data_IF_069306811680
#
_entry.id   IF_069306811680
#
_cell.length_a   1.000
_cell.length_b   1.000
_cell.length_c   1.000
_cell.angle_alpha   90.00
_cell.angle_beta   90.00
_cell.angle_gamma   90.00
#
_symmetry.space_group_name_H-M   'P 1'
#
loop_
_entity.id
_entity.type
_entity.pdbx_description
1 polymer ?
#
# COMPACT_ATOMS: atom_id res chain seq x y z
N UNK A 1 2.32 -11.43 11.01
CA UNK A 1 3.21 -12.34 10.13
C UNK A 1 3.19 -11.93 9.07
N UNK A 2 4.14 -12.14 8.42
CA UNK A 2 4.42 -11.77 6.84
C UNK A 2 3.88 -12.85 6.24
N UNK A 3 2.82 -12.17 5.14
CA UNK A 3 2.51 -13.35 4.06
C UNK A 3 3.13 -12.84 3.05
N UNK A 4 3.53 -14.21 2.01
CA UNK A 4 3.96 -14.02 0.96
C UNK A 4 3.20 -13.66 -0.31
N UNK A 5 3.98 -12.97 -1.01
CA UNK A 5 3.93 -12.17 -2.64
C UNK A 5 3.40 -13.40 -3.77
N UNK A 6 2.66 -13.36 -3.85
CA UNK A 6 2.03 -14.12 -5.23
C UNK A 6 2.29 -13.21 -6.30
N UNK A 7 3.05 -13.57 -6.61
CA UNK A 7 3.30 -12.30 -8.28
C UNK A 7 2.53 -12.57 -9.47
N UNK A 8 2.48 -13.78 -9.60
CA UNK A 8 1.90 -14.80 -10.24
C UNK A 8 0.08 -14.34 -10.82
N UNK A 9 -0.45 -14.03 -9.38
CA UNK A 9 -1.67 -13.61 -8.99
C UNK A 9 -1.86 -11.93 -9.00
N UNK A 10 -0.60 -11.33 -8.67
CA UNK A 10 -0.40 -9.75 -8.61
C UNK A 10 -0.35 -9.28 -10.22
N UNK A 11 0.44 -10.44 -11.37
CA UNK A 11 0.19 -9.80 -12.62
C UNK A 11 -1.04 -10.18 -13.28
N UNK A 12 -1.65 -10.99 -12.98
CA UNK A 12 -2.85 -11.80 -13.77
C UNK A 12 -3.80 -10.36 -13.63
N UNK A 13 -4.06 -10.07 -12.03
CA UNK A 13 -5.27 -9.32 -11.60
C UNK A 13 -4.55 -8.04 -12.07
N UNK A 14 -3.51 -7.23 -11.96
CA UNK A 14 -2.89 -6.35 -12.71
C UNK A 14 -3.52 -5.92 -14.12
N UNK A 15 -3.03 -7.06 -14.79
CA UNK A 15 -3.81 -7.59 -16.63
C UNK A 15 -5.76 -7.23 -16.58
N UNK A 16 -5.99 -8.13 -15.61
CA UNK A 16 -7.65 -7.78 -15.73
C UNK A 16 -8.01 -6.88 -15.36
N UNK A 17 -7.71 -5.91 -14.52
CA UNK A 17 -7.94 -4.40 -14.01
C UNK A 17 -7.52 -3.23 -14.71
N UNK A 18 -6.79 -3.73 -16.08
CA UNK A 18 -5.97 -3.33 -16.68
C UNK A 18 -5.45 -1.85 -15.93
N UNK A 19 -4.61 -1.99 -14.54
CA UNK A 19 -4.30 -1.32 -13.91
C UNK A 19 -3.05 -0.19 -14.72
N UNK A 20 -3.00 1.00 -14.09
CA UNK A 20 -2.33 2.08 -14.39
C UNK A 20 -0.98 2.39 -13.71
N UNK A 21 0.10 2.72 -14.02
CA UNK A 21 1.05 3.23 -13.49
C UNK A 21 0.74 4.72 -12.87
N UNK A 22 0.91 4.91 -11.61
CA UNK A 22 1.20 5.62 -10.61
C UNK A 22 -0.19 6.20 -10.15
N UNK A 23 -1.55 4.83 -10.46
CA UNK A 23 -2.82 4.83 -9.57
C UNK A 23 -2.79 3.83 -8.99
N UNK A 24 -1.67 4.13 -7.46
CA UNK A 24 -1.51 2.67 -6.41
C UNK A 24 -2.95 2.52 -5.91
N UNK A 25 -3.36 3.33 -5.46
CA UNK A 25 -4.49 2.67 -4.55
C UNK A 25 -5.69 2.66 -5.18
N UNK A 26 -6.33 3.44 -7.01
CA UNK A 26 -7.26 2.77 -7.23
C UNK A 26 -7.30 1.82 -8.50
N UNK A 27 -6.08 0.97 -8.22
CA UNK A 27 -5.27 -0.36 -8.90
C UNK A 27 -5.86 -1.05 -8.12
N UNK A 28 -4.99 -1.01 -6.57
CA UNK A 28 -6.02 -1.80 -5.74
C UNK A 28 -7.22 -2.01 -5.34
N UNK A 29 -7.95 -0.83 -5.12
CA UNK A 29 -9.47 -0.52 -4.99
C UNK A 29 -10.06 -1.46 -6.05
N UNK A 30 -9.72 -1.22 -7.14
CA UNK A 30 -10.41 -2.42 -8.58
C UNK A 30 -9.94 -3.43 -8.18
N UNK A 31 -8.67 -4.00 -7.82
CA UNK A 31 -8.09 -5.56 -7.61
C UNK A 31 -8.75 -5.89 -6.20
N UNK A 32 -9.03 -5.27 -5.81
CA UNK A 32 -10.35 -5.75 -4.18
C UNK A 32 -11.65 -5.95 -4.87
N UNK A 33 -12.30 -5.02 -5.39
CA UNK A 33 -13.23 -5.33 -6.35
C UNK A 33 -13.58 -6.48 -7.31
N UNK A 34 -12.70 -6.84 -7.82
CA UNK A 34 -12.66 -7.98 -8.75
C UNK A 34 -11.68 -9.42 -8.35
N UNK A 35 -12.20 -9.38 -7.09
CA UNK A 35 -11.20 -10.54 -6.14
C UNK A 35 -12.16 -10.69 -5.10
N UNK A 36 -12.69 -12.04 -5.01
CA UNK A 36 -13.49 -12.09 -3.88
C UNK A 36 -13.03 -12.67 -2.31
N UNK A 37 -13.26 -12.38 -1.59
CA UNK A 37 -13.00 -12.56 0.13
C UNK A 37 -11.41 -11.94 0.20
N UNK A 38 -11.13 -10.94 -1.07
CA UNK A 38 -9.57 -10.01 -1.14
C UNK A 38 -9.80 -8.72 -0.02
N UNK A 39 -9.27 -8.24 0.91
CA UNK A 39 -9.10 -7.26 1.61
C UNK A 39 -8.02 -6.05 0.99
N UNK A 40 -9.03 -4.92 0.74
CA UNK A 40 -7.71 -4.35 0.32
C UNK A 40 -7.12 -3.52 1.51
N UNK A 41 -5.80 -3.42 1.10
CA UNK A 41 -4.82 -2.47 2.39
C UNK A 41 -4.51 -1.88 1.89
N UNK A 42 -3.71 -0.46 2.50
CA UNK A 42 -2.67 0.69 2.46
C UNK A 42 -2.19 0.59 3.34
N UNK A 43 -0.63 0.95 3.27
CA UNK A 43 0.34 1.48 4.28
C UNK A 43 1.41 1.60 3.29
N UNK A 44 2.68 1.39 3.37
CA UNK A 44 3.82 1.61 3.00
C UNK A 44 4.28 0.54 2.16
N UNK A 45 5.51 0.74 1.18
CA UNK A 45 6.53 -0.22 0.38
C UNK A 45 7.62 0.36 0.74
N UNK A 46 8.50 -0.82 1.03
CA UNK A 46 10.32 -0.66 0.90
C UNK A 46 10.58 -1.62 0.38
N UNK A 47 11.62 -1.25 -0.56
CA UNK A 47 12.65 -1.90 -0.81
C UNK A 47 14.27 -1.11 -1.27
N UNK A 48 14.95 -1.86 -1.33
CA UNK A 48 16.74 -1.61 -1.38
C UNK A 48 16.69 -0.26 -2.52
N UNK A 49 17.35 0.40 -2.61
CA UNK A 49 17.88 1.41 -3.52
C UNK A 49 16.41 2.92 -3.20
N UNK A 50 16.96 3.59 -4.70
CA UNK A 50 15.73 5.22 -4.54
C UNK A 50 14.48 4.46 -4.56
N UNK A 51 13.68 5.38 -3.42
CA UNK A 51 13.58 6.43 -3.06
C UNK A 51 14.59 6.88 -1.56
N UNK A 52 14.75 5.87 -0.98
CA UNK A 52 15.84 5.15 0.32
C UNK A 52 15.06 5.72 1.30
N UNK A 53 13.38 5.61 0.91
CA UNK A 53 12.33 6.24 1.63
C UNK A 53 11.07 5.56 1.87
N UNK A 54 10.15 5.28 2.64
CA UNK A 54 9.01 4.71 2.47
C UNK A 54 8.76 5.44 1.13
N UNK A 55 7.04 4.77 1.00
CA UNK A 55 6.36 4.73 0.07
C UNK A 55 4.79 4.63 0.26
N UNK A 56 3.88 5.45 0.39
CA UNK A 56 2.49 5.24 0.36
C UNK A 56 2.18 4.20 -0.72
N UNK A 57 1.79 3.03 -0.23
CA UNK A 57 1.65 2.03 -1.05
C UNK A 57 0.39 1.66 -0.67
N UNK A 58 -0.67 0.74 -2.21
CA UNK A 58 -1.37 -0.33 -1.47
C UNK A 58 -1.46 -1.48 -2.74
N UNK A 59 -2.20 -2.59 -1.93
CA UNK A 59 -2.35 -3.81 -2.08
C UNK A 59 -3.57 -4.33 -1.97
N UNK A 60 -3.88 -5.93 -1.95
CA UNK A 60 -4.92 -7.00 -1.94
C UNK A 60 -4.03 -7.78 -1.21
N UNK A 61 -4.91 -8.34 0.02
CA UNK A 61 -4.53 -9.45 0.96
C UNK A 61 -5.60 -10.40 0.66
N UNK A 62 -5.00 -11.50 0.30
CA UNK A 62 -5.87 -12.82 0.43
C UNK A 62 -5.99 -13.59 1.56
N UNK A 63 -6.23 -14.68 2.14
CA UNK A 63 -6.10 -15.52 3.64
C UNK A 63 -4.61 -15.72 3.74
N UNK A 64 -3.81 -16.33 2.84
CA UNK A 64 -2.86 -16.65 2.53
C UNK A 64 -1.37 -16.06 1.60
N UNK A 65 -1.66 -15.13 1.40
CA UNK A 65 -0.87 -14.56 0.47
C UNK A 65 -0.93 -12.88 0.36
N UNK A 66 0.08 -12.11 -0.13
CA UNK A 66 -0.32 -10.60 -0.48
C UNK A 66 -0.87 -10.71 -2.52
N UNK A 67 -1.26 -9.85 -3.10
CA UNK A 67 -1.55 -9.34 -4.13
C UNK A 67 -1.16 -7.62 -4.09
N UNK A 68 -0.31 -7.58 -5.45
CA UNK A 68 0.09 -6.41 -5.67
C UNK A 68 0.08 -5.95 -7.01
N UNK A 69 -1.57 -5.60 -7.55
CA UNK A 69 -1.85 -5.37 -8.64
C UNK A 69 -0.68 -4.21 -9.12
N UNK A 70 -0.06 -3.66 -8.58
CA UNK A 70 1.18 -2.48 -8.95
C UNK A 70 2.58 -3.33 -9.16
N UNK A 71 2.76 -4.26 -9.02
CA UNK A 71 3.94 -5.32 -9.17
C UNK A 71 4.49 -5.06 -10.37
N UNK A 72 3.93 -5.10 -11.61
CA UNK A 72 4.53 -4.80 -12.92
C UNK A 72 5.19 -3.35 -13.10
N UNK A 73 4.70 -2.42 -11.98
CA UNK A 73 4.58 -0.89 -12.52
C UNK A 73 6.08 -0.74 -11.67
N UNK A 74 6.51 -1.05 -10.79
CA UNK A 74 7.20 -1.30 -9.60
C UNK A 74 8.59 -1.58 -10.04
N UNK A 75 8.91 -2.90 -11.27
CA UNK A 75 9.85 -3.09 -10.99
C UNK A 75 11.44 -3.81 -10.35
N UNK A 76 10.77 -4.64 -9.47
CA UNK A 76 11.77 -4.61 -8.42
C UNK A 76 11.59 -6.08 -8.61
N UNK A 77 12.52 -6.68 -7.50
CA UNK A 77 12.70 -8.05 -7.46
C UNK A 77 11.67 -8.08 -6.00
N UNK A 78 10.62 -9.10 -6.39
CA UNK A 78 9.36 -9.81 -5.45
C UNK A 78 9.57 -9.67 -3.88
N UNK A 79 10.95 -10.43 -4.00
CA UNK A 79 11.96 -10.95 -2.41
C UNK A 79 12.41 -9.90 -1.77
N UNK A 80 12.40 -8.62 -2.68
CA UNK A 80 13.36 -7.65 -1.95
C UNK A 80 11.69 -6.50 -1.58
N UNK A 81 10.70 -6.67 -1.41
CA UNK A 81 9.37 -5.80 -1.20
C UNK A 81 9.05 -6.25 0.32
N UNK A 82 9.14 -5.18 0.91
CA UNK A 82 8.61 -5.19 2.29
C UNK A 82 7.33 -4.66 2.56
N UNK A 83 6.39 -4.96 2.81
CA UNK A 83 4.98 -4.75 2.75
C UNK A 83 4.76 -3.97 4.67
N UNK A 84 4.29 -3.20 4.30
CA UNK A 84 3.64 -2.70 5.94
C UNK A 84 2.43 -1.50 5.95
N UNK A 85 1.49 -3.03 6.42
CA UNK A 85 0.10 -2.08 6.51
C UNK A 85 -0.14 -1.07 7.38
N UNK A 86 -1.09 -0.67 7.02
CA UNK A 86 -1.61 0.78 8.10
C UNK A 86 -3.32 0.49 8.03
N UNK A 87 -3.78 0.27 6.86
CA UNK A 87 -5.15 0.24 7.38
C UNK A 87 -5.72 -1.12 6.51
N UNK A 88 -6.90 -1.97 6.73
CA UNK A 88 -7.37 -2.81 6.06
C UNK A 88 -8.83 -2.86 5.58
N UNK A 89 -9.65 -2.72 4.75
CA UNK A 89 -10.78 -2.63 4.70
C UNK A 89 -11.58 -3.99 3.76
N UNK A 90 -12.56 -4.29 4.04
CA UNK A 90 -13.33 -5.33 3.12
C UNK A 90 -14.04 -4.42 1.94
N UNK A 91 -14.61 -5.34 0.81
CA UNK A 91 -15.09 -4.40 0.02
C UNK A 91 -16.12 -3.55 0.23
N UNK A 92 -16.76 -3.56 1.29
CA UNK A 92 -18.61 -3.19 1.40
C UNK A 92 -18.07 -2.22 2.14
N UNK A 93 -17.09 -2.34 2.98
CA UNK A 93 -16.49 -0.93 3.85
C UNK A 93 -16.22 -0.11 2.55
N UNK A 94 -14.94 -0.58 1.95
CA UNK A 94 -14.72 0.44 1.00
C UNK A 94 -15.73 1.24 0.28
N UNK A 95 -16.77 0.41 -0.48
CA UNK A 95 -17.97 1.38 -1.30
C UNK A 95 -18.39 2.11 -0.33
N UNK A 96 -18.62 1.84 0.76
CA UNK A 96 -19.24 2.84 1.83
C UNK A 96 -18.71 4.18 2.00
N UNK A 97 -16.89 3.77 2.39
CA UNK A 97 -16.25 5.36 2.47
C UNK A 97 -16.12 6.10 1.27
N UNK A 98 -15.91 5.59 0.48
CA UNK A 98 -15.90 6.11 -1.20
C UNK A 98 -17.13 6.73 -1.37
N UNK A 99 -18.38 6.23 -1.04
CA UNK A 99 -20.04 7.17 -1.10
C UNK A 99 -19.83 8.30 -0.32
N UNK A 100 -19.55 8.03 1.03
CA UNK A 100 -19.30 9.29 1.80
C UNK A 100 -18.56 10.25 1.73
N UNK A 101 -17.50 9.95 1.38
CA UNK A 101 -16.08 10.98 0.83
C UNK A 101 -16.25 11.37 -0.45
N UNK A 102 -17.29 10.87 -1.31
CA UNK A 102 -18.19 12.08 -2.47
C UNK A 102 -19.42 12.51 -2.44
N UNK A 103 -19.99 12.41 -1.41
CA UNK A 103 -20.69 12.85 -1.31
C UNK A 103 -20.24 14.37 -0.71
N UNK A 104 -19.30 13.93 0.60
CA UNK A 104 -19.11 15.00 1.29
C UNK A 104 -18.52 15.79 0.44
N UNK A 105 -17.47 15.43 -0.43
CA UNK A 105 -16.18 16.43 -1.08
C UNK A 105 -16.30 15.58 -2.30
N UNK A 106 -16.95 15.84 -3.54
CA UNK A 106 -17.38 14.87 -4.84
C UNK A 106 -16.21 15.85 -5.67
N UNK A 107 -15.14 16.82 -5.35
CA UNK A 107 -14.06 17.30 -6.07
C UNK A 107 -12.63 16.06 -5.79
N UNK A 108 -12.42 15.60 -4.53
CA UNK A 108 -11.66 15.09 -4.24
C UNK A 108 -11.26 13.77 -4.56
N UNK A 109 -9.87 13.33 -4.54
CA UNK A 109 -9.45 11.89 -5.06
C UNK A 109 -10.24 11.03 -3.21
N UNK A 110 -11.16 10.24 -3.40
CA UNK A 110 -11.59 9.70 -2.31
C UNK A 110 -10.59 8.35 -1.44
N UNK A 111 -9.49 8.39 -2.50
CA UNK A 111 -8.39 7.24 -1.83
C UNK A 111 -6.27 8.60 -2.15
N UNK A 112 -6.13 7.50 -0.86
CA UNK A 112 -6.40 6.45 0.16
C UNK A 112 -6.69 7.47 1.40
N UNK A 113 -7.53 6.53 2.24
CA UNK A 113 -8.72 6.42 3.05
C UNK A 113 -7.75 6.69 4.42
N UNK A 114 -7.45 8.29 4.66
CA UNK A 114 -6.91 8.54 5.63
C UNK A 114 -7.92 8.95 6.83
N UNK A 115 -8.07 7.68 7.79
CA UNK A 115 -8.52 7.49 8.80
C UNK A 115 -9.42 8.98 10.09
N UNK A 116 -10.42 8.18 10.68
CA UNK A 116 -11.16 9.80 11.33
C UNK A 116 -9.93 10.72 11.68
N UNK A 117 -10.32 11.74 12.28
CA UNK A 117 -9.65 12.52 13.30
C UNK A 117 -9.34 12.31 15.03
N UNK A 118 -7.94 12.56 15.35
CA UNK A 118 -7.37 14.01 15.25
C UNK A 118 -6.06 13.06 14.35
N UNK A 119 -5.93 14.01 12.57
CA UNK A 119 -5.33 13.64 12.01
C UNK A 119 -3.46 14.00 12.47
N UNK A 120 -2.75 12.44 12.83
CA UNK A 120 -1.56 12.85 13.28
C UNK A 120 -0.56 13.75 12.10
N UNK A 121 -0.04 15.06 12.70
CA UNK A 121 1.05 14.93 11.56
C UNK A 121 2.47 14.72 11.73
N UNK A 122 3.01 14.09 10.40
CA UNK A 122 4.63 13.52 11.04
C UNK A 122 6.11 14.24 9.99
N UNK A 123 6.34 15.20 10.47
CA UNK A 123 7.06 16.23 9.40
C UNK A 123 6.11 17.25 8.89
N UNK A 124 6.16 17.30 7.70
CA UNK A 124 5.61 18.08 6.98
C UNK A 124 4.03 17.09 5.50
N UNK A 125 3.81 15.61 6.44
CA UNK A 125 3.11 15.27 5.84
C UNK A 125 2.10 14.94 7.06
N UNK A 126 0.60 14.80 6.50
CA UNK A 126 -0.35 14.01 7.06
C UNK A 126 -0.42 12.68 7.07
N UNK A 127 -0.70 12.20 7.97
CA UNK A 127 -0.33 10.36 7.80
C UNK A 127 -1.84 10.19 8.77
N UNK A 128 -3.11 10.55 8.36
CA UNK A 128 -3.82 9.31 9.19
C UNK A 128 -3.52 9.85 10.75
N UNK A 129 -4.09 8.69 10.98
CA UNK A 129 -4.25 7.89 12.67
C UNK A 129 -3.09 7.51 13.06
N UNK A 130 -3.09 6.97 14.09
CA UNK A 130 -1.96 5.97 14.74
C UNK A 130 -1.48 5.19 14.21
N UNK A 131 -2.18 3.83 13.20
CA UNK A 131 -1.62 3.01 12.81
C UNK A 131 -1.05 3.38 11.94
N UNK A 132 -1.23 4.64 10.98
CA UNK A 132 -0.22 4.78 9.92
C UNK A 132 1.15 5.26 10.28
N UNK A 133 0.91 6.06 11.28
CA UNK A 133 2.32 6.42 12.39
C UNK A 133 3.09 4.72 12.51
N UNK A 134 2.59 4.18 13.01
CA UNK A 134 3.56 2.83 13.61
C UNK A 134 3.99 2.18 12.36
N UNK A 135 3.19 2.27 11.05
CA UNK A 135 3.50 1.50 10.22
C UNK A 135 4.59 2.14 9.48
N UNK A 136 4.41 3.38 9.09
CA UNK A 136 5.81 4.26 8.83
C UNK A 136 7.19 4.38 9.48
N UNK A 137 6.71 4.16 10.99
CA UNK A 137 8.15 3.90 11.61
C UNK A 137 8.73 2.60 11.63
N UNK A 138 7.69 1.65 10.95
CA UNK A 138 8.64 0.31 11.10
C UNK A 138 9.01 0.37 9.59
N UNK A 139 8.46 0.88 8.40
CA UNK A 139 9.17 1.12 7.26
C UNK A 139 10.43 1.59 7.25
N UNK A 140 10.07 3.12 7.54
CA UNK A 140 11.77 3.78 7.65
C UNK A 140 12.52 3.19 8.32
N UNK A 141 12.70 2.20 9.62
CA UNK A 141 13.31 1.63 10.50
C UNK A 141 14.22 0.60 8.87
N UNK A 142 12.91 -0.10 8.64
CA UNK A 142 13.04 -1.26 7.80
C UNK A 142 14.53 -0.47 6.39
N UNK A 143 13.63 0.67 5.73
CA UNK A 143 14.45 1.09 4.73
C UNK A 143 16.10 1.70 5.57
N UNK A 144 16.03 2.58 6.59
CA UNK A 144 17.38 2.45 7.20
C UNK A 144 18.30 1.13 7.25
N UNK A 145 17.61 0.30 7.31
CA UNK A 145 18.60 -1.18 7.72
C UNK A 145 18.89 -1.55 5.88
N UNK A 146 17.87 -1.70 5.33
CA UNK A 146 18.21 -2.37 3.50
C UNK A 146 19.39 -1.48 3.19
N UNK A 147 19.18 0.40 3.52
CA UNK A 147 19.51 0.96 2.94
C UNK A 147 21.37 1.63 3.37
N UNK A 148 21.60 0.84 4.56
CA UNK A 148 22.90 1.46 5.22
C UNK A 148 23.96 1.21 3.89
N UNK A 149 24.95 2.08 3.73
CA UNK A 149 26.23 1.30 3.16
C UNK A 149 26.77 0.35 3.87
N UNK A 150 27.06 -0.65 3.34
CA UNK A 150 27.66 -1.64 4.10
C UNK A 150 29.06 -1.35 4.34
N UNK A 151 29.77 -0.60 5.17
CA UNK A 151 30.97 -0.38 5.68
C UNK A 151 31.59 -1.40 6.21
N UNK A 152 31.46 -2.85 5.76
CA UNK A 152 32.59 -4.33 5.65
C UNK A 152 32.82 -4.35 4.69
N UNK A 153 33.54 -3.65 4.13
CA UNK A 153 34.65 -3.35 2.91
C UNK A 153 35.87 -2.24 2.98
N UNK A 154 36.48 -2.33 3.71
CA UNK A 154 37.76 -1.46 3.62
C UNK A 154 38.80 -2.17 4.63
#
# INVERSE_FOLDING_TARGET
MNKPLDEALSVEISQRIKSKAKKTFDNAYKAALATDQAQYVQGFLVFPGKPYQPIEHAWIELAESIVDPNLPFLKKDSQQLYYFPAASFNVTQLKEIIEESKEDYPEDDPLPIYGDAPYEYYGDVMLGGKNYLDAYQAAEAKSKEINQPNFENN
#
